data_IF_081328361769
#
_entry.id   IF_081328361769
#
_cell.length_a   1.000
_cell.length_b   1.000
_cell.length_c   1.000
_cell.angle_alpha   90.00
_cell.angle_beta   90.00
_cell.angle_gamma   90.00
#
_symmetry.space_group_name_H-M   'P 1'
#
loop_
_entity.id
_entity.type
_entity.pdbx_description
1 polymer ?
#
# COMPACT_ATOMS: atom_id res chain seq x y z
N UNK A 1 -1.78 -28.86 2.17
CA UNK A 1 -0.77 -27.94 2.41
C UNK A 1 -0.54 -27.28 1.96
N UNK A 2 -1.62 -26.68 1.84
CA UNK A 2 -1.85 -25.29 0.59
C UNK A 2 -1.78 -24.41 0.33
N UNK A 3 -1.20 -24.12 1.63
CA UNK A 3 -0.86 -22.38 2.21
C UNK A 3 0.90 -22.42 2.40
N UNK A 4 1.49 -23.35 2.34
CA UNK A 4 2.91 -23.91 2.12
C UNK A 4 3.35 -23.32 0.34
N UNK A 5 4.16 -22.02 0.28
CA UNK A 5 4.61 -22.04 -0.82
C UNK A 5 6.20 -21.93 -0.40
N UNK A 6 7.17 -22.12 -1.85
CA UNK A 6 8.80 -21.72 -1.40
C UNK A 6 8.94 -20.12 -2.36
N UNK A 7 9.70 -19.36 -2.46
CA UNK A 7 10.00 -17.73 -2.54
C UNK A 7 11.64 -18.04 -2.57
N UNK A 8 12.71 -18.02 -3.62
CA UNK A 8 14.01 -18.51 -4.02
C UNK A 8 14.70 -16.93 -4.66
N UNK A 9 15.24 -17.01 -3.91
CA UNK A 9 16.13 -15.64 -4.78
C UNK A 9 16.85 -15.77 -6.51
N UNK A 10 16.88 -14.81 -6.98
CA UNK A 10 17.17 -15.24 -8.46
C UNK A 10 18.67 -15.77 -8.92
N UNK A 11 19.49 -15.45 -7.87
CA UNK A 11 20.90 -16.22 -7.83
C UNK A 11 21.22 -17.93 -7.44
N UNK A 12 19.90 -18.31 -7.05
CA UNK A 12 19.60 -20.15 -6.61
C UNK A 12 18.86 -20.50 -8.03
N UNK A 13 18.75 -21.35 -8.34
CA UNK A 13 18.30 -22.57 -9.23
C UNK A 13 17.06 -22.99 -8.06
N UNK A 14 15.90 -22.58 -8.88
CA UNK A 14 14.69 -22.85 -8.10
C UNK A 14 14.53 -24.50 -7.31
N UNK A 15 14.44 -25.14 -6.11
CA UNK A 15 15.13 -26.53 -6.10
C UNK A 15 13.12 -26.71 -5.93
N UNK A 16 12.88 -27.98 -6.71
CA UNK A 16 11.82 -28.45 -6.28
C UNK A 16 11.53 -29.70 -5.18
N UNK A 17 11.56 -29.17 -4.30
CA UNK A 17 11.24 -29.42 -3.00
C UNK A 17 9.68 -30.00 -2.89
N UNK A 18 9.88 -31.77 -2.11
CA UNK A 18 8.16 -32.20 -2.36
C UNK A 18 8.72 -32.51 -0.76
N UNK A 19 7.48 -32.46 -0.23
CA UNK A 19 7.30 -32.95 1.60
C UNK A 19 6.15 -34.12 1.28
N UNK A 20 6.50 -35.31 1.47
CA UNK A 20 5.36 -36.41 1.39
C UNK A 20 5.07 -36.67 0.03
N UNK A 21 3.55 -36.71 -0.28
CA UNK A 21 3.48 -36.98 -1.51
C UNK A 21 3.39 -34.99 -2.53
N UNK A 22 3.30 -34.35 -1.86
CA UNK A 22 2.90 -32.61 -2.62
C UNK A 22 4.36 -32.31 -2.71
N UNK A 23 4.08 -31.57 -4.21
CA UNK A 23 5.12 -30.85 -4.56
C UNK A 23 5.01 -29.16 -4.01
N UNK A 24 5.71 -28.67 -3.83
CA UNK A 24 5.59 -27.29 -3.14
C UNK A 24 5.69 -26.18 -4.08
N UNK A 25 4.70 -25.53 -4.51
CA UNK A 25 4.87 -24.03 -5.94
C UNK A 25 5.74 -23.18 -5.07
N UNK A 26 6.65 -22.96 -5.91
CA UNK A 26 7.57 -21.78 -6.12
C UNK A 26 6.81 -20.54 -6.48
N UNK A 27 6.82 -19.43 -6.09
CA UNK A 27 6.29 -18.29 -5.97
C UNK A 27 7.30 -16.89 -6.03
N UNK A 28 7.12 -16.02 -7.03
CA UNK A 28 8.02 -15.03 -7.06
C UNK A 28 7.66 -13.69 -5.84
N UNK A 29 6.49 -14.07 -5.33
CA UNK A 29 5.44 -12.40 -4.59
C UNK A 29 5.36 -13.56 -3.59
N UNK A 30 5.47 -13.21 -2.43
CA UNK A 30 4.47 -13.91 -1.18
C UNK A 30 3.55 -12.51 -0.28
N UNK A 31 2.36 -12.71 -0.21
CA UNK A 31 1.51 -11.74 0.92
C UNK A 31 1.63 -12.48 2.08
N UNK A 32 2.76 -11.43 2.99
CA UNK A 32 2.17 -11.59 4.21
C UNK A 32 1.69 -10.01 5.31
N UNK A 33 0.43 -9.77 4.60
CA UNK A 33 0.50 -8.43 5.00
C UNK A 33 0.98 -7.19 4.59
N UNK A 34 1.93 -7.90 3.97
CA UNK A 34 2.70 -6.71 2.58
C UNK A 34 3.36 -7.51 1.84
N UNK A 35 3.64 -6.74 0.14
CA UNK A 35 3.68 -7.95 -0.81
C UNK A 35 5.35 -7.60 -0.28
N UNK A 36 5.93 -8.97 -0.72
CA UNK A 36 7.07 -9.10 -0.41
C UNK A 36 7.98 -9.65 -1.78
N UNK A 37 8.50 -9.03 -2.76
CA UNK A 37 9.40 -9.61 -3.91
C UNK A 37 10.63 -9.79 -3.29
N UNK A 38 11.67 -10.59 -3.88
CA UNK A 38 12.73 -10.63 -3.71
C UNK A 38 13.86 -9.71 -5.22
N UNK A 39 13.98 -8.62 -5.06
CA UNK A 39 14.73 -8.03 -6.19
C UNK A 39 14.59 -6.25 -5.84
N UNK A 40 15.01 -5.44 -6.47
CA UNK A 40 15.51 -3.84 -6.43
C UNK A 40 14.13 -3.00 -6.41
N UNK A 41 13.48 -3.16 -6.82
CA UNK A 41 11.98 -2.69 -7.18
C UNK A 41 11.09 -2.90 -6.60
N UNK A 42 11.07 -4.00 -5.60
CA UNK A 42 9.85 -4.46 -4.64
C UNK A 42 8.89 -3.73 -4.20
N UNK A 43 9.05 -2.63 -3.31
CA UNK A 43 8.82 -1.53 -2.85
C UNK A 43 8.04 -0.75 -3.12
N UNK A 44 8.10 -0.78 -4.61
CA UNK A 44 6.89 0.35 -5.17
C UNK A 44 5.75 0.08 -5.17
N UNK A 45 5.54 -1.75 -5.84
CA UNK A 45 4.41 -2.11 -5.89
C UNK A 45 3.72 -2.39 -4.45
N UNK A 46 4.54 -2.46 -3.43
CA UNK A 46 3.14 -2.11 -2.08
C UNK A 46 3.02 -0.84 -1.88
N UNK A 47 4.16 0.22 -2.08
CA UNK A 47 3.51 1.46 -1.81
C UNK A 47 2.45 1.86 -2.88
N UNK A 48 2.05 1.28 -4.00
CA UNK A 48 1.28 1.98 -4.72
C UNK A 48 0.09 1.34 -4.39
N UNK A 49 0.16 -0.15 -4.00
CA UNK A 49 -1.00 -0.84 -3.03
C UNK A 49 -1.62 0.22 -1.78
N UNK A 50 -0.86 0.38 -1.19
CA UNK A 50 -1.46 1.11 -0.24
C UNK A 50 -1.60 2.85 -0.35
N UNK A 51 -1.61 2.99 -1.30
CA UNK A 51 -2.10 4.06 -2.09
C UNK A 51 -3.47 3.80 -2.55
N UNK A 52 -3.59 2.74 -3.58
CA UNK A 52 -4.76 2.50 -3.95
C UNK A 52 -5.76 1.77 -2.73
N UNK A 53 -5.16 1.39 -1.63
CA UNK A 53 -6.18 0.87 -0.60
C UNK A 53 -6.49 1.96 0.69
N UNK A 54 -5.59 3.13 0.29
CA UNK A 54 -5.78 4.48 1.09
C UNK A 54 -6.85 4.85 0.16
N UNK A 55 -7.10 4.94 -1.10
CA UNK A 55 -8.09 6.00 -2.04
C UNK A 55 -9.76 5.13 -1.74
N UNK A 56 -9.12 3.43 -1.56
CA UNK A 56 -10.82 3.00 -1.17
C UNK A 56 -11.27 3.28 0.22
N UNK A 57 -10.14 3.44 0.84
CA UNK A 57 -11.11 3.41 2.25
C UNK A 57 -11.11 5.15 2.94
N UNK A 58 -10.79 6.15 1.41
CA UNK A 58 -10.84 7.24 1.54
C UNK A 58 -12.56 7.44 1.07
N UNK A 59 -12.63 6.82 0.10
CA UNK A 59 -13.88 6.91 -0.53
C UNK A 59 -15.04 6.45 0.12
N UNK A 60 -14.76 5.26 1.58
CA UNK A 60 -15.75 4.68 2.26
C UNK A 60 -16.13 5.49 2.78
N UNK A 61 -15.30 6.88 3.80
CA UNK A 61 -14.99 7.76 4.15
C UNK A 61 -15.84 9.18 3.58
N UNK A 62 -16.28 8.54 2.50
CA UNK A 62 -16.70 10.33 2.03
C UNK A 62 -17.75 10.85 2.15
N UNK A 63 -18.83 10.17 2.96
CA UNK A 63 -19.09 11.18 4.07
C UNK A 63 -19.29 11.76 4.93
N UNK A 64 -18.14 11.23 5.38
CA UNK A 64 -17.50 11.79 6.67
C UNK A 64 -16.97 13.35 6.47
N UNK A 65 -16.01 13.07 5.45
CA UNK A 65 -15.18 14.30 4.42
C UNK A 65 -15.97 15.34 3.73
N UNK A 66 -17.25 14.79 3.37
CA UNK A 66 -18.24 15.23 3.06
C UNK A 66 -19.37 16.21 3.73
N UNK A 67 -19.22 15.79 5.01
CA UNK A 67 -20.18 16.47 6.18
C UNK A 67 -19.82 17.60 7.06
N UNK A 68 -20.85 18.31 7.17
CA UNK A 68 -20.62 19.64 8.24
C UNK A 68 -20.13 19.54 9.31
N UNK A 69 -19.07 18.89 9.62
CA UNK A 69 -18.59 18.54 10.65
C UNK A 69 -17.19 19.43 10.75
N UNK A 70 -16.48 20.13 11.71
CA UNK A 70 -15.40 20.92 11.70
C UNK A 70 -14.10 19.78 11.16
N UNK A 71 -13.54 21.48 10.38
CA UNK A 71 -12.41 20.39 10.20
C UNK A 71 -11.28 20.19 10.33
N UNK A 72 -11.33 20.57 12.14
CA UNK A 72 -10.50 19.62 12.53
C UNK A 72 -10.33 18.33 12.67
N UNK A 73 -11.86 17.88 12.99
CA UNK A 73 -12.33 16.61 13.23
C UNK A 73 -12.29 15.57 11.82
N UNK A 74 -12.13 15.96 10.68
CA UNK A 74 -12.26 15.32 9.45
C UNK A 74 -10.53 15.45 9.46
N UNK A 75 -9.73 16.27 9.97
CA UNK A 75 -8.18 15.86 9.86
C UNK A 75 -7.75 14.91 11.00
N UNK A 76 -8.50 14.62 12.12
CA UNK A 76 -8.05 13.66 13.04
C UNK A 76 -8.98 12.15 12.52
N UNK A 77 -9.88 11.88 12.09
CA UNK A 77 -10.27 11.07 11.15
C UNK A 77 -8.98 10.60 9.91
N UNK A 78 -8.91 11.63 9.53
CA UNK A 78 -7.77 11.77 8.42
C UNK A 78 -6.71 10.79 9.00
N UNK A 79 -5.95 11.33 10.00
CA UNK A 79 -4.64 10.61 10.98
C UNK A 79 -4.72 9.31 11.14
N UNK A 80 -5.84 9.30 11.67
CA UNK A 80 -6.39 7.89 12.84
C UNK A 80 -6.85 6.68 11.93
N UNK A 81 -7.25 6.74 10.34
CA UNK A 81 -7.81 5.85 9.95
C UNK A 81 -6.88 5.88 8.59
N UNK A 82 -6.56 7.02 7.74
CA UNK A 82 -5.80 6.98 6.05
C UNK A 82 -4.75 6.55 6.57
N UNK A 83 -4.06 7.24 7.27
CA UNK A 83 -2.50 7.35 7.20
C UNK A 83 -1.75 5.87 7.42
N UNK A 84 -2.16 5.27 8.76
CA UNK A 84 -1.99 3.61 8.91
C UNK A 84 -1.98 2.58 7.88
N UNK A 85 -3.76 3.34 7.18
CA UNK A 85 -3.71 2.34 5.53
C UNK A 85 -2.20 2.64 4.76
N UNK A 86 -1.99 3.45 4.88
CA UNK A 86 -0.94 4.17 3.93
C UNK A 86 0.54 3.70 4.09
N UNK A 87 1.02 3.76 5.59
CA UNK A 87 2.48 3.56 6.22
C UNK A 87 2.17 2.32 6.63
N UNK A 88 1.45 1.35 6.57
CA UNK A 88 1.37 -0.31 7.37
C UNK A 88 2.40 -0.67 6.10
N UNK A 89 3.40 -1.19 7.30
CA UNK A 89 4.68 -1.97 6.30
C UNK A 89 5.78 -1.37 6.28
N UNK A 90 5.70 0.20 6.37
CA UNK A 90 6.85 1.04 5.77
C UNK A 90 8.23 0.84 6.76
N UNK A 91 8.31 0.27 7.77
CA UNK A 91 9.48 0.33 8.48
C UNK A 91 10.26 -1.04 8.11
N UNK A 92 9.64 -1.56 6.97
CA UNK A 92 10.59 -2.48 6.52
C UNK A 92 10.64 -2.18 4.74
N UNK A 93 9.99 -0.78 4.37
CA UNK A 93 10.60 -0.35 2.81
C UNK A 93 11.64 0.16 2.93
N UNK A 94 12.61 -0.20 1.72
CA UNK A 94 13.95 1.00 1.50
C UNK A 94 13.23 1.80 0.60
N UNK A 95 12.26 2.70 1.28
CA UNK A 95 11.92 4.35 0.65
C UNK A 95 12.72 5.16 0.06
N UNK A 96 13.01 5.32 -1.18
CA UNK A 96 13.56 5.99 -2.09
C UNK A 96 12.53 7.41 -1.65
N UNK A 97 13.73 8.69 -2.35
CA UNK A 97 12.61 10.08 -2.34
C UNK A 97 11.59 9.98 -2.92
N UNK A 98 11.85 9.23 -4.27
CA UNK A 98 10.50 8.63 -5.16
C UNK A 98 9.55 8.01 -4.81
N UNK A 99 9.62 7.17 -3.67
CA UNK A 99 8.73 6.33 -3.07
C UNK A 99 8.20 7.21 -2.54
N UNK A 100 8.69 8.26 -1.49
CA UNK A 100 8.05 8.92 -0.27
C UNK A 100 7.28 10.46 -1.12
N UNK A 101 7.71 10.51 -2.10
CA UNK A 101 7.36 12.08 -3.17
C UNK A 101 5.59 11.17 -3.60
N UNK A 102 5.67 10.01 -4.03
CA UNK A 102 4.22 9.67 -4.37
C UNK A 102 3.17 9.32 -3.27
N UNK A 103 3.70 9.12 -1.94
CA UNK A 103 2.81 8.72 -0.90
C UNK A 103 2.52 10.02 -0.80
N UNK A 104 3.53 11.13 -0.43
CA UNK A 104 3.02 12.76 0.08
C UNK A 104 2.15 13.12 -1.28
N UNK A 105 2.42 13.13 -2.34
CA UNK A 105 1.31 13.33 -3.62
C UNK A 105 -0.12 12.82 -2.89
N UNK A 106 -0.33 11.68 -3.14
CA UNK A 106 -1.26 10.80 -2.40
C UNK A 106 -2.16 11.34 -1.21
N UNK A 107 -1.69 11.69 -0.26
CA UNK A 107 -1.99 12.21 0.87
C UNK A 107 -2.35 13.76 0.45
N UNK A 108 -1.65 14.31 -0.06
CA UNK A 108 -2.18 15.58 -0.33
C UNK A 108 -3.29 16.03 -1.35
N UNK A 109 -3.48 14.74 -2.46
CA UNK A 109 -4.25 15.31 -3.08
C UNK A 109 -5.86 14.21 -2.15
N UNK A 110 -6.00 13.59 -1.43
CA UNK A 110 -7.08 13.44 -0.26
C UNK A 110 -7.20 14.37 0.41
N UNK A 111 -6.24 15.03 0.61
CA UNK A 111 -6.05 16.60 1.83
C UNK A 111 -7.35 17.72 0.86
N UNK A 112 -6.80 17.84 -0.28
CA UNK A 112 -7.07 18.79 -1.19
C UNK A 112 -8.95 18.18 -1.55
N UNK A 113 -9.07 17.33 -1.64
CA UNK A 113 -9.91 16.60 -1.62
C UNK A 113 -11.50 16.52 -0.89
N UNK A 114 -10.68 16.82 0.47
CA UNK A 114 -11.51 16.80 1.86
C UNK A 114 -12.01 18.40 1.91
N UNK A 115 -10.88 19.10 1.49
CA UNK A 115 -11.40 20.85 1.43
C UNK A 115 -12.24 21.08 0.29
N UNK A 116 -12.58 20.51 -0.50
CA UNK A 116 -13.46 20.99 -2.22
C UNK A 116 -12.20 21.29 -3.29
N UNK A 117 -11.14 21.30 -2.77
CA UNK A 117 -10.03 21.89 -3.60
C UNK A 117 -10.09 20.66 -4.90
N UNK A 118 -10.37 20.97 -6.20
CA UNK A 118 -10.21 20.12 -7.24
C UNK A 118 -9.27 21.12 -8.40
N UNK A 119 -7.86 20.15 -8.46
CA UNK A 119 -7.18 20.91 -9.36
C UNK A 119 -7.32 20.50 -10.80
N UNK A 120 -8.98 21.82 -11.22
CA UNK A 120 -9.06 21.14 -12.39
C UNK A 120 -9.77 23.20 -12.93
N UNK A 121 -9.44 23.73 -12.25
CA UNK A 121 -9.21 25.13 -13.34
C UNK A 121 -7.83 25.67 -13.04
N UNK A 122 -7.16 25.59 -14.06
CA UNK A 122 -6.56 26.50 -14.41
C UNK A 122 -6.66 27.83 -15.33
N UNK A 123 -7.03 28.63 -15.00
CA UNK A 123 -7.07 29.81 -16.33
C UNK A 123 -5.89 30.31 -16.78
#
# INVERSE_FOLDING_TARGET
MDKTIIMSNVHVVSPQISVGDSTLEVVDEYNLGQNVHLGRSNFEREVNRRIQLGWAAFGKLKNVYSSDIPQCLKSKVFDQCMLPVMTYGSETWCLTMGLLNKLRIAQLTMQRAMLGIVSGQAT
#
